data_IF_063862772878
#
_entry.id   IF_063862772878
#
_cell.length_a   1.000
_cell.length_b   1.000
_cell.length_c   1.000
_cell.angle_alpha   90.00
_cell.angle_beta   90.00
_cell.angle_gamma   90.00
#
_symmetry.space_group_name_H-M   'P 1'
#
loop_
_entity.id
_entity.type
_entity.pdbx_description
1 polymer ?
#
# COMPACT_ATOMS: atom_id res chain seq x y z
N UNK A 1 -12.33 18.38 -3.81
CA UNK A 1 -13.65 17.62 -3.88
C UNK A 1 -13.69 16.46 -2.70
N UNK A 2 -14.72 16.49 -1.84
CA UNK A 2 -14.74 16.08 -0.86
C UNK A 2 -15.34 14.41 -1.14
N UNK A 3 -14.47 13.50 -0.97
CA UNK A 3 -14.65 11.97 -0.89
C UNK A 3 -15.34 11.57 0.39
N UNK A 4 -16.02 10.64 0.31
CA UNK A 4 -16.55 9.96 1.43
C UNK A 4 -15.52 9.60 2.44
N UNK A 5 -16.24 9.66 4.16
CA UNK A 5 -15.42 9.79 5.09
C UNK A 5 -15.07 7.94 5.19
N UNK A 6 -15.48 6.93 4.53
CA UNK A 6 -15.18 5.98 4.33
C UNK A 6 -13.87 5.52 3.26
N UNK A 7 -13.61 6.16 1.84
CA UNK A 7 -12.96 6.24 1.38
C UNK A 7 -11.32 6.74 2.17
N UNK A 8 -11.50 8.09 2.52
CA UNK A 8 -10.85 8.95 3.53
C UNK A 8 -10.30 8.25 5.01
N UNK A 9 -11.07 7.40 5.72
CA UNK A 9 -10.52 6.40 6.23
C UNK A 9 -9.21 5.41 5.97
N UNK A 10 -9.66 4.66 4.86
CA UNK A 10 -9.46 3.88 4.28
C UNK A 10 -8.10 4.10 3.89
N UNK A 11 -8.05 5.30 3.01
CA UNK A 11 -6.72 6.01 2.69
C UNK A 11 -5.90 5.90 3.83
N UNK A 12 -5.91 6.61 4.51
CA UNK A 12 -5.50 7.08 5.71
C UNK A 12 -4.78 5.95 6.56
N UNK A 13 -5.53 5.14 6.89
CA UNK A 13 -5.21 3.67 7.43
C UNK A 13 -3.88 2.74 6.64
N UNK A 14 -4.38 3.05 5.22
CA UNK A 14 -3.61 2.00 4.66
C UNK A 14 -1.94 3.07 4.34
N UNK A 15 -2.41 4.16 4.40
CA UNK A 15 -0.98 4.88 4.29
C UNK A 15 -0.33 4.70 5.72
N UNK A 16 -0.78 4.69 6.71
CA UNK A 16 -0.39 4.49 8.12
C UNK A 16 0.45 2.63 8.08
N UNK A 17 -0.20 2.04 7.86
CA UNK A 17 0.33 0.29 7.48
C UNK A 17 1.67 0.73 6.75
N UNK A 18 1.35 1.29 5.82
CA UNK A 18 2.80 1.47 4.73
C UNK A 18 3.97 2.16 4.98
N UNK A 19 3.59 2.88 5.70
CA UNK A 19 4.57 4.08 6.39
C UNK A 19 5.29 3.29 7.33
N UNK A 20 4.53 2.62 8.51
CA UNK A 20 5.01 1.61 9.53
C UNK A 20 6.17 0.24 8.72
N UNK A 21 5.59 -0.04 7.80
CA UNK A 21 6.33 -1.16 7.15
C UNK A 21 7.44 -0.57 6.28
N UNK A 22 7.12 0.37 5.94
CA UNK A 22 8.92 1.37 5.73
C UNK A 22 9.92 1.91 7.18
N UNK A 23 9.41 2.14 8.04
CA UNK A 23 10.40 2.21 9.38
C UNK A 23 10.98 1.38 9.58
N UNK A 24 9.70 0.11 9.88
CA UNK A 24 10.25 -1.39 10.45
C UNK A 24 11.30 -1.60 9.45
N UNK A 25 11.62 -1.49 7.54
CA UNK A 25 12.51 -2.30 6.68
C UNK A 25 13.43 -1.61 7.08
N UNK A 26 13.43 -0.46 7.31
CA UNK A 26 14.84 0.92 7.46
C UNK A 26 15.45 0.59 8.64
N UNK A 27 14.62 -0.17 9.76
CA UNK A 27 15.04 -0.84 11.12
C UNK A 27 15.76 -1.88 11.53
N UNK A 28 15.53 -2.35 10.63
CA UNK A 28 15.26 -4.34 10.93
C UNK A 28 16.31 -4.80 11.40
N UNK A 29 15.86 -5.23 12.60
CA UNK A 29 16.39 -6.74 13.51
C UNK A 29 15.43 -7.30 14.38
N UNK A 30 15.73 -8.40 15.47
CA UNK A 30 15.64 -9.57 15.40
C UNK A 30 14.29 -9.36 16.44
N UNK A 31 14.26 -8.32 16.91
CA UNK A 31 12.85 -7.74 18.05
C UNK A 31 11.67 -7.34 16.83
N UNK A 32 12.20 -6.57 15.79
CA UNK A 32 11.19 -6.32 14.75
C UNK A 32 10.45 -7.01 14.14
N UNK A 33 11.04 -8.19 14.12
CA UNK A 33 10.91 -9.15 12.65
C UNK A 33 9.40 -9.72 13.03
N UNK A 34 8.69 -10.14 14.02
CA UNK A 34 7.00 -10.00 14.46
C UNK A 34 6.67 -9.33 14.03
N UNK A 35 6.62 -8.50 14.53
CA UNK A 35 5.89 -6.44 13.88
C UNK A 35 5.63 -6.47 12.51
N UNK A 36 6.87 -6.81 11.99
CA UNK A 36 7.18 -6.59 10.33
C UNK A 36 6.33 -7.69 9.68
N UNK A 37 5.89 -8.74 9.81
CA UNK A 37 5.14 -9.74 9.43
C UNK A 37 4.17 -9.58 10.08
N UNK A 38 3.53 -9.06 10.95
CA UNK A 38 2.02 -8.57 11.15
C UNK A 38 1.58 -7.54 10.57
N UNK A 39 2.81 -6.19 10.26
CA UNK A 39 2.52 -5.27 9.51
C UNK A 39 2.15 -5.62 8.11
N UNK A 40 3.10 -6.37 7.49
CA UNK A 40 2.63 -7.23 6.08
C UNK A 40 1.40 -7.51 5.63
N UNK A 41 0.93 -8.16 6.80
CA UNK A 41 -0.30 -9.17 6.68
C UNK A 41 -1.46 -8.37 6.69
N UNK A 42 -1.52 -7.31 7.63
CA UNK A 42 -2.24 -6.06 7.75
C UNK A 42 -2.67 -5.39 6.70
N UNK A 43 -1.33 -5.13 5.97
CA UNK A 43 -0.92 -4.46 4.30
C UNK A 43 -1.83 -5.30 3.66
N UNK A 44 -1.73 -6.56 3.76
CA UNK A 44 -2.94 -7.38 2.56
C UNK A 44 -4.20 -7.18 2.68
N UNK A 45 -5.24 -7.03 4.20
CA UNK A 45 -6.41 -6.98 4.49
C UNK A 45 -6.64 -5.57 4.42
N UNK A 46 -5.57 -4.28 4.29
CA UNK A 46 -6.08 -3.44 4.19
C UNK A 46 -5.89 -2.57 2.47
N UNK A 47 -5.58 -3.81 1.19
CA UNK A 47 -5.72 -3.69 0.05
C UNK A 47 -7.25 -4.07 -0.31
N UNK A 48 -7.83 -5.03 1.08
CA UNK A 48 -8.83 -5.52 0.67
C UNK A 48 -9.81 -4.45 1.04
N UNK A 49 -9.66 -3.94 2.07
CA UNK A 49 -10.74 -2.43 2.90
C UNK A 49 -10.76 -1.78 1.59
N UNK A 50 -9.41 -0.97 1.43
CA UNK A 50 -9.52 0.21 0.41
C UNK A 50 -10.34 -0.06 -0.80
N UNK A 51 -9.68 -1.51 -1.48
CA UNK A 51 -10.80 -1.57 -2.81
C UNK A 51 -12.25 -1.22 -2.60
N UNK A 52 -12.77 -1.82 -1.52
CA UNK A 52 -14.40 -1.84 -1.40
C UNK A 52 -14.16 -0.02 -1.10
N UNK A 53 -13.96 0.31 -0.15
CA UNK A 53 -13.78 1.97 -0.03
C UNK A 53 -14.14 2.53 -1.85
N UNK A 54 -12.72 2.36 -2.68
CA UNK A 54 -13.04 2.69 -4.12
C UNK A 54 -14.52 2.36 -4.57
N UNK A 55 -14.83 1.43 -4.71
CA UNK A 55 -15.51 0.84 -5.09
C UNK A 55 -17.15 1.23 -5.20
N UNK A 56 -17.25 1.87 -3.36
CA UNK A 56 -18.50 1.81 -3.49
C UNK A 56 -18.48 3.75 -2.93
N UNK A 57 -17.49 4.41 -3.41
CA UNK A 57 -17.45 6.33 -3.73
C UNK A 57 -18.28 6.28 -4.20
N UNK A 58 -19.26 7.12 -4.26
CA UNK A 58 -20.31 7.36 -5.10
C UNK A 58 -19.48 8.47 -6.00
N UNK A 59 -18.63 9.57 -6.14
CA UNK A 59 -18.19 10.05 -7.25
C UNK A 59 -17.22 9.17 -8.58
N UNK A 60 -17.00 8.32 -7.73
CA UNK A 60 -15.80 6.92 -8.52
C UNK A 60 -17.25 5.91 -9.04
N UNK A 61 -18.24 5.74 -8.79
CA UNK A 61 -18.92 5.16 -9.16
C UNK A 61 -19.96 5.54 -10.23
N UNK A 62 -20.02 7.07 -10.32
CA UNK A 62 -20.42 7.92 -11.19
C UNK A 62 -19.28 7.92 -12.91
N UNK A 63 -17.77 7.76 -12.28
CA UNK A 63 -16.89 7.73 -13.25
C UNK A 63 -15.86 6.33 -13.74
N UNK A 64 -16.80 5.68 -14.49
CA UNK A 64 -15.87 4.31 -14.40
C UNK A 64 -14.84 4.03 -15.07
N UNK A 65 -14.20 4.91 -15.65
CA UNK A 65 -13.11 5.00 -16.41
C UNK A 65 -11.64 5.67 -15.17
N UNK A 66 -12.48 6.15 -14.39
CA UNK A 66 -11.58 6.79 -13.07
C UNK A 66 -11.52 5.53 -11.83
N UNK A 67 -12.41 4.91 -12.00
CA UNK A 67 -13.10 3.68 -11.03
C UNK A 67 -11.96 2.86 -11.49
N UNK A 68 -11.44 2.23 -12.92
CA UNK A 68 -10.90 1.70 -13.32
C UNK A 68 -9.37 1.95 -13.44
N UNK A 69 -9.06 2.78 -13.46
CA UNK A 69 -7.71 3.24 -13.36
C UNK A 69 -7.38 3.15 -11.73
N UNK A 70 -7.71 3.75 -10.97
CA UNK A 70 -7.71 3.51 -9.49
C UNK A 70 -7.56 1.81 -9.38
N UNK A 71 -8.59 0.81 -9.85
CA UNK A 71 -8.56 -0.73 -9.01
C UNK A 71 -7.20 -1.16 -10.24
N UNK A 72 -6.82 -0.83 -11.15
CA UNK A 72 -5.57 -1.09 -11.92
C UNK A 72 -4.32 -0.96 -11.18
N UNK A 73 -4.51 0.60 -10.71
CA UNK A 73 -3.21 1.19 -9.83
C UNK A 73 -2.87 0.31 -8.36
N UNK A 74 -3.98 0.21 -7.91
CA UNK A 74 -4.16 -0.28 -6.36
C UNK A 74 -3.95 -2.52 -6.93
N UNK A 75 -4.34 -2.97 -7.66
CA UNK A 75 -3.92 -4.06 -8.20
C UNK A 75 -2.54 -4.39 -8.12
N UNK A 76 -2.08 -3.41 -9.22
CA UNK A 76 -0.44 -3.18 -9.37
C UNK A 76 0.47 -3.27 -8.09
N UNK A 77 -0.01 -2.49 -7.20
CA UNK A 77 0.25 -2.19 -5.98
C UNK A 77 0.53 -3.69 -5.30
N UNK A 78 -0.37 -4.08 -5.05
CA UNK A 78 -0.85 -5.24 -4.59
C UNK A 78 0.06 -6.16 -5.02
N UNK A 79 0.11 -6.49 -6.55
CA UNK A 79 0.94 -7.62 -7.22
C UNK A 79 2.24 -7.54 -6.71
N UNK A 80 3.13 -6.60 -6.91
CA UNK A 80 4.46 -6.02 -6.98
C UNK A 80 4.52 -6.63 -5.28
N UNK A 81 3.58 -5.99 -4.36
CA UNK A 81 3.81 -6.05 -2.60
C UNK A 81 3.96 -7.95 -2.78
N UNK A 82 2.50 -8.58 -3.19
CA UNK A 82 3.30 -10.10 -2.61
C UNK A 82 3.75 -10.38 -3.13
N UNK A 83 4.60 -10.30 -5.02
CA UNK A 83 5.91 -10.94 -5.23
C UNK A 83 6.84 -10.77 -4.29
N UNK A 84 7.39 -9.07 -3.55
CA UNK A 84 8.65 -8.91 -2.62
C UNK A 84 7.99 -9.71 -0.95
N UNK A 85 7.23 -9.83 -1.17
CA UNK A 85 6.91 -10.43 0.44
C UNK A 85 7.20 -11.93 0.23
N UNK A 86 7.14 -12.38 -1.18
CA UNK A 86 7.30 -14.28 -1.07
C UNK A 86 8.86 -14.19 -1.51
N UNK A 87 9.52 -12.98 -2.31
CA UNK A 87 10.89 -13.01 -2.43
C UNK A 87 11.98 -13.14 -1.04
N UNK A 88 11.19 -12.04 -0.67
CA UNK A 88 11.63 -11.61 0.80
C UNK A 88 11.11 -11.68 1.77
N UNK A 89 10.95 -13.09 2.43
CA UNK A 89 10.76 -13.20 3.32
C UNK A 89 11.78 -12.72 4.72
N UNK A 90 11.22 -12.45 5.86
CA UNK A 90 11.56 -11.70 6.83
C UNK A 90 13.06 -12.14 7.36
N UNK A 91 13.11 -13.24 7.15
CA UNK A 91 14.56 -13.74 7.67
C UNK A 91 15.69 -13.08 6.85
N UNK A 92 15.61 -13.29 5.44
CA UNK A 92 16.19 -12.32 4.56
C UNK A 92 16.43 -10.73 4.29
N UNK A 93 15.16 -10.08 4.48
CA UNK A 93 15.06 -8.63 5.34
C UNK A 93 16.18 -8.31 6.15
N UNK A 94 16.27 -9.30 7.45
CA UNK A 94 16.83 -9.16 8.30
C UNK A 94 18.26 -9.45 8.11
N UNK A 95 18.51 -10.33 7.27
CA UNK A 95 20.13 -11.15 7.05
C UNK A 95 20.56 -10.16 6.08
N UNK A 96 20.03 -9.73 4.97
CA UNK A 96 20.46 -8.18 4.04
C UNK A 96 19.46 -7.35 3.60
N UNK A 97 19.49 -6.10 4.90
CA UNK A 97 18.71 -5.03 4.62
C UNK A 97 18.77 -4.13 3.43
N UNK A 98 19.82 -4.12 3.14
CA UNK A 98 20.31 -3.37 1.85
C UNK A 98 19.80 -4.00 0.71
N UNK A 99 20.38 -5.29 0.18
CA UNK A 99 19.37 -5.77 -0.76
C UNK A 99 17.87 -6.12 -0.69
N UNK A 100 17.27 -6.07 0.31
CA UNK A 100 15.75 -6.01 0.50
C UNK A 100 15.43 -4.60 0.07
N UNK A 101 16.26 -3.12 0.32
CA UNK A 101 15.71 -1.96 -0.02
C UNK A 101 15.90 -1.67 -1.50
N UNK A 102 16.61 -2.27 -2.26
CA UNK A 102 16.88 -2.55 -3.95
C UNK A 102 15.45 -3.55 -4.01
N UNK A 103 14.93 -4.21 -3.97
CA UNK A 103 14.06 -5.39 -4.05
C UNK A 103 12.73 -4.71 -3.95
N UNK A 104 12.33 -3.77 -2.60
CA UNK A 104 11.43 -2.97 -2.35
C UNK A 104 11.15 -1.77 -2.91
N UNK A 105 11.97 -1.48 -3.84
CA UNK A 105 12.16 -0.20 -4.97
C UNK A 105 10.54 -0.77 -5.75
N UNK A 106 10.54 -1.85 -6.64
CA UNK A 106 9.43 -1.87 -7.55
C UNK A 106 7.95 -1.94 -6.74
N UNK A 107 8.12 -2.21 -5.88
CA UNK A 107 6.63 -1.91 -4.52
C UNK A 107 6.44 -0.28 -4.71
N UNK A 108 7.54 -0.12 -3.78
CA UNK A 108 7.72 1.64 -3.77
C UNK A 108 7.24 2.42 -5.26
N UNK A 109 7.35 2.12 -6.27
CA UNK A 109 7.45 2.39 -7.57
C UNK A 109 5.86 2.50 -7.96
N UNK A 110 4.87 1.47 -7.96
CA UNK A 110 3.75 1.16 -8.08
C UNK A 110 2.87 2.11 -6.63
N UNK A 111 3.56 1.54 -5.65
CA UNK A 111 2.67 2.73 -4.33
C UNK A 111 2.53 4.01 -5.10
N UNK A 112 4.03 4.57 -5.21
CA UNK A 112 3.84 6.00 -5.78
C UNK A 112 2.65 6.03 -6.88
N UNK A 113 2.59 5.74 -8.05
CA UNK A 113 1.91 5.35 -9.12
C UNK A 113 0.34 5.92 -8.70
N UNK A 114 -0.03 4.83 -7.43
CA UNK A 114 -1.35 4.89 -7.07
C UNK A 114 -1.47 6.17 -5.97
N UNK A 115 -0.58 6.42 -5.25
CA UNK A 115 -0.35 7.65 -4.42
C UNK A 115 -1.24 9.04 -5.02
N UNK A 116 -0.12 9.02 -6.38
CA UNK A 116 -0.45 10.42 -7.40
C UNK A 116 -1.67 10.47 -7.91
N UNK A 117 -1.91 9.35 -8.34
CA UNK A 117 -3.64 9.11 -9.25
C UNK A 117 -4.84 9.79 -7.74
N UNK A 118 -4.12 9.15 -5.86
CA UNK A 118 -5.17 9.65 -5.04
C UNK A 118 -4.98 11.52 -5.12
N UNK A 119 -3.63 11.68 -5.43
CA UNK A 119 -3.49 13.27 -4.81
C UNK A 119 -4.22 13.85 -6.07
N UNK A 120 -3.82 13.49 -7.11
CA UNK A 120 -4.97 14.09 -8.57
C UNK A 120 -5.89 14.11 -8.77
N UNK A 121 -6.50 12.83 -8.62
CA UNK A 121 -8.34 12.64 -8.47
C UNK A 121 -8.99 13.32 -7.10
N UNK A 122 -8.35 13.13 -5.77
CA UNK A 122 -9.47 12.88 -4.71
C UNK A 122 -8.92 14.34 -4.23
N UNK A 123 -7.90 14.79 -4.24
CA UNK A 123 -6.73 16.14 -3.53
C UNK A 123 -5.91 15.71 -2.20
N UNK A 124 -5.10 15.77 -2.12
CA UNK A 124 -3.94 15.83 -0.79
C UNK A 124 -4.48 14.69 0.00
N UNK A 125 -3.74 13.30 0.33
CA UNK A 125 -4.17 12.61 1.66
C UNK A 125 -2.93 12.21 2.12
N UNK A 126 -1.87 13.04 2.07
CA UNK A 126 -0.59 12.70 2.67
C UNK A 126 -0.17 13.77 3.85
#
# INVERSE_FOLDING_TARGET
MPIGAELANALRAFATIENDIITFGQTMDASKASAFVERRREMAHEFAVLRNALEQEPWLVDRPERMTEALRLLSAFRASNSINQAEWPTIRVRDDPAAFRIAAQTVAAAARDFWRWVDRELGHMR
#
